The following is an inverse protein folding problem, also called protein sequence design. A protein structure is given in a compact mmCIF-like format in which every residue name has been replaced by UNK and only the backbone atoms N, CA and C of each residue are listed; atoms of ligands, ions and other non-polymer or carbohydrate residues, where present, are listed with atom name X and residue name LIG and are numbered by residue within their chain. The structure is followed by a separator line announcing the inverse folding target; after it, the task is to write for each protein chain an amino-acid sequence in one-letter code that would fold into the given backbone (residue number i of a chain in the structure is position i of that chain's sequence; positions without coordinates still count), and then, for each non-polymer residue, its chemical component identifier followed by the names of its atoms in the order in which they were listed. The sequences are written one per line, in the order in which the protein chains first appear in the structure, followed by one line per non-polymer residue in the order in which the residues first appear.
data_IF_034472306528
#
_entry.id   IF_034472306528
#
_cell.length_a   1.000
_cell.length_b   1.000
_cell.length_c   1.000
_cell.angle_alpha   90.00
_cell.angle_beta   90.00
_cell.angle_gamma   90.00
#
_symmetry.space_group_name_H-M   'P 1'
#
loop_
_entity.id
_entity.type
_entity.pdbx_description
1 polymer ?
#
# COMPACT_ATOMS: atom_id res chain seq x y z
N UNK A 1 -9.20 38.77 67.54
CA UNK A 1 -10.95 37.69 67.67
C UNK A 1 -10.51 37.18 65.61
N UNK A 2 -10.53 35.80 65.61
CA UNK A 2 -10.46 35.85 63.88
C UNK A 2 -11.88 35.02 63.86
N UNK A 3 -12.70 35.34 62.38
CA UNK A 3 -14.39 35.06 61.98
C UNK A 3 -14.29 34.17 61.26
N UNK A 4 -14.40 32.58 61.13
CA UNK A 4 -14.45 31.75 60.20
C UNK A 4 -15.66 32.17 59.22
N UNK A 5 -15.00 31.72 58.20
CA UNK A 5 -16.29 31.54 56.96
C UNK A 5 -15.95 30.56 56.19
N UNK A 6 -16.57 29.10 55.78
CA UNK A 6 -16.94 28.30 55.11
C UNK A 6 -17.54 28.53 53.89
N UNK A 7 -16.87 28.52 52.97
CA UNK A 7 -16.71 28.91 51.47
C UNK A 7 -16.81 27.13 50.64
N UNK A 8 -18.22 26.81 50.79
CA UNK A 8 -18.31 25.71 50.03
C UNK A 8 -17.42 25.92 48.15
N UNK A 9 -16.70 24.53 47.98
CA UNK A 9 -16.73 24.44 46.38
C UNK A 9 -17.80 23.82 45.64
N UNK A 10 -18.21 25.23 44.75
CA UNK A 10 -19.18 24.35 44.13
C UNK A 10 -18.50 24.05 42.21
N UNK A 11 -18.20 22.88 42.38
CA UNK A 11 -17.56 22.64 40.98
C UNK A 11 -18.74 22.94 39.68
N UNK A 12 -18.04 23.71 38.73
CA UNK A 12 -19.48 23.63 37.57
C UNK A 12 -18.79 22.41 36.81
N UNK A 13 -20.31 21.64 36.73
CA UNK A 13 -19.80 20.94 35.66
C UNK A 13 -20.29 21.26 34.21
N UNK A 14 -18.84 20.85 33.75
CA UNK A 14 -19.21 21.38 32.18
C UNK A 14 -19.69 20.61 31.37
N UNK A 15 -21.29 20.22 30.73
CA UNK A 15 -21.84 19.71 29.80
C UNK A 15 -21.51 20.44 28.69
N UNK A 16 -21.06 19.68 27.59
CA UNK A 16 -20.48 20.44 26.68
C UNK A 16 -19.23 19.88 25.73
N UNK A 17 -19.39 18.85 24.87
CA UNK A 17 -19.75 18.59 23.86
C UNK A 17 -18.96 18.77 22.38
N UNK A 18 -18.31 18.37 21.50
CA UNK A 18 -17.60 18.07 20.42
C UNK A 18 -16.38 17.28 20.56
N UNK A 19 -15.71 16.54 19.84
CA UNK A 19 -15.99 16.03 18.92
C UNK A 19 -16.16 14.42 18.59
N UNK A 20 -17.32 14.02 18.20
CA UNK A 20 -17.67 12.33 17.51
C UNK A 20 -16.67 12.75 15.81
N UNK A 21 -15.44 12.55 16.08
CA UNK A 21 -14.85 12.27 14.49
C UNK A 21 -15.68 11.21 13.95
N UNK A 22 -16.74 11.37 13.20
CA UNK A 22 -16.98 10.62 12.26
C UNK A 22 -15.99 9.87 11.36
N UNK A 23 -15.20 9.06 11.86
CA UNK A 23 -13.96 7.93 10.89
C UNK A 23 -15.07 7.68 9.92
N UNK A 24 -15.31 8.24 8.99
CA UNK A 24 -15.32 7.61 7.52
C UNK A 24 -14.54 6.33 7.42
N UNK A 25 -15.01 5.13 7.75
CA UNK A 25 -14.56 3.92 7.35
C UNK A 25 -14.47 3.90 5.82
N UNK A 26 -13.85 4.22 5.25
CA UNK A 26 -13.14 4.15 3.85
C UNK A 26 -12.78 2.45 3.60
N UNK A 27 -14.69 1.82 3.58
CA UNK A 27 -13.88 0.54 3.49
C UNK A 27 -13.37 0.58 1.71
N UNK A 28 -12.24 -0.59 1.98
CA UNK A 28 -11.67 -0.63 0.05
C UNK A 28 -12.68 -0.57 -0.39
N UNK A 29 -13.07 0.46 -1.76
CA UNK A 29 -14.02 0.38 -2.54
C UNK A 29 -13.68 -0.97 -3.37
N UNK A 30 -15.04 -0.90 -4.31
CA UNK A 30 -15.00 -1.80 -4.33
C UNK A 30 -15.51 -1.85 -6.26
N UNK A 31 -14.53 -1.83 -7.07
CA UNK A 31 -14.82 -2.07 -8.74
C UNK A 31 -13.31 -1.60 -9.76
N UNK A 32 -11.70 -1.82 -9.85
CA UNK A 32 -11.28 -1.37 -10.78
C UNK A 32 -9.81 -2.02 -10.79
N UNK A 33 -9.95 -2.04 -12.11
CA UNK A 33 -8.55 -2.25 -12.59
C UNK A 33 -7.28 -3.29 -12.07
N UNK A 34 -7.23 -4.59 -12.54
CA UNK A 34 -6.12 -4.87 -12.67
C UNK A 34 -4.75 -4.38 -13.22
N UNK A 35 -4.13 -3.64 -12.44
CA UNK A 35 -2.77 -3.19 -13.31
C UNK A 35 -1.63 -4.19 -13.45
N UNK A 36 -1.62 -4.62 -14.85
CA UNK A 36 -0.72 -5.96 -15.16
C UNK A 36 0.49 -5.25 -15.88
N UNK A 37 1.91 -5.28 -15.46
CA UNK A 37 2.68 -5.31 -15.88
C UNK A 37 4.30 -6.22 -15.89
N UNK A 38 5.28 -6.02 -17.01
CA UNK A 38 6.26 -6.28 -16.84
C UNK A 38 7.42 -5.27 -16.82
N UNK A 39 8.66 -6.41 -16.63
CA UNK A 39 10.20 -5.81 -16.31
C UNK A 39 10.22 -5.23 -18.06
N UNK A 40 11.19 -4.52 -18.53
CA UNK A 40 12.05 -4.20 -19.67
C UNK A 40 12.61 -5.29 -19.90
N UNK A 41 12.96 -5.88 -21.21
CA UNK A 41 12.90 -7.39 -21.79
C UNK A 41 11.91 -8.93 -21.03
N UNK A 42 10.76 -8.15 -20.39
CA UNK A 42 9.64 -9.30 -19.58
C UNK A 42 10.60 -10.62 -19.05
N UNK A 43 11.51 -10.35 -18.41
CA UNK A 43 12.10 -10.60 -17.38
C UNK A 43 11.52 -11.50 -16.36
N UNK A 44 10.56 -10.31 -15.91
CA UNK A 44 9.88 -10.12 -14.17
C UNK A 44 8.47 -9.88 -15.25
N UNK A 45 7.24 -10.30 -13.96
CA UNK A 45 5.46 -9.82 -14.31
C UNK A 45 5.42 -9.41 -12.98
N UNK A 46 4.69 -8.64 -12.90
CA UNK A 46 3.67 -7.98 -11.67
C UNK A 46 2.33 -7.63 -11.77
N UNK A 47 1.14 -7.97 -10.97
CA UNK A 47 0.36 -7.24 -11.13
C UNK A 47 -0.68 -7.41 -9.70
N UNK A 48 -1.07 -6.40 -9.68
CA UNK A 48 -2.60 -6.33 -8.75
C UNK A 48 -3.79 -6.95 -8.78
N UNK A 49 -4.19 -7.67 -8.16
CA UNK A 49 -5.37 -8.37 -8.22
C UNK A 49 -6.37 -8.41 -7.57
N UNK A 50 -7.26 -6.86 -7.91
CA UNK A 50 -8.54 -6.51 -7.15
C UNK A 50 -9.39 -7.48 -6.26
N UNK A 51 -9.37 -8.73 -7.30
CA UNK A 51 -10.45 -9.88 -5.92
C UNK A 51 -9.72 -10.13 -5.05
N UNK A 52 -8.81 -10.23 -4.68
CA UNK A 52 -7.84 -10.83 -3.64
C UNK A 52 -7.42 -9.37 -2.79
N UNK A 53 -7.23 -8.46 -3.26
CA UNK A 53 -6.24 -7.07 -2.78
C UNK A 53 -5.15 -7.33 -2.71
N UNK A 54 -4.55 -8.35 -3.68
CA UNK A 54 -2.93 -8.74 -3.57
C UNK A 54 -2.12 -8.31 -4.59
N UNK A 55 -0.89 -7.82 -4.41
CA UNK A 55 -0.34 -7.27 -5.37
C UNK A 55 1.21 -8.92 -5.70
N UNK A 56 1.14 -9.47 -6.96
CA UNK A 56 2.03 -10.15 -7.41
C UNK A 56 3.34 -10.06 -7.90
N UNK A 57 4.23 -10.65 -7.57
CA UNK A 57 5.60 -10.50 -8.48
C UNK A 57 6.19 -12.12 -8.61
N UNK A 58 6.51 -12.26 -10.27
CA UNK A 58 7.11 -13.20 -10.92
C UNK A 58 7.91 -13.21 -11.44
N UNK A 59 9.09 -14.32 -11.43
CA UNK A 59 9.83 -14.48 -12.37
C UNK A 59 9.56 -15.38 -13.59
N UNK A 60 9.84 -14.64 -14.61
CA UNK A 60 9.10 -15.80 -15.64
C UNK A 60 10.43 -16.13 -16.70
N UNK A 61 11.12 -15.15 -16.65
CA UNK A 61 12.36 -15.87 -17.73
C UNK A 61 14.08 -15.68 -17.97
N UNK A 62 14.45 -15.56 -16.33
CA UNK A 62 15.59 -15.36 -16.25
C UNK A 62 16.40 -15.96 -14.97
N UNK A 63 16.98 -16.63 -15.27
CA UNK A 63 17.50 -17.59 -14.59
C UNK A 63 18.67 -16.91 -13.66
N UNK A 64 19.18 -17.02 -12.60
CA UNK A 64 19.81 -15.93 -11.74
C UNK A 64 19.25 -14.40 -11.09
N UNK A 65 18.52 -14.17 -11.77
CA UNK A 65 17.71 -13.16 -11.24
C UNK A 65 16.27 -13.11 -10.25
N UNK A 66 15.48 -12.77 -9.64
CA UNK A 66 14.75 -12.22 -8.89
C UNK A 66 13.50 -11.27 -9.68
N UNK A 67 12.44 -11.49 -9.54
CA UNK A 67 11.34 -10.17 -9.86
C UNK A 67 11.06 -9.65 -8.71
N UNK A 68 10.71 -8.46 -8.76
CA UNK A 68 10.12 -7.02 -7.89
C UNK A 68 8.85 -6.29 -8.83
N UNK A 69 7.67 -6.88 -7.98
CA UNK A 69 6.43 -5.65 -8.09
C UNK A 69 6.72 -4.58 -7.36
N UNK A 70 6.80 -3.24 -7.76
CA UNK A 70 6.66 -2.24 -6.66
C UNK A 70 5.15 -1.32 -7.12
N UNK A 71 4.78 -0.78 -6.38
CA UNK A 71 3.39 0.04 -6.52
C UNK A 71 3.69 1.69 -5.49
N UNK A 72 3.47 2.50 -5.97
CA UNK A 72 3.75 3.81 -5.90
C UNK A 72 2.29 4.78 -5.65
N UNK A 73 2.49 5.66 -4.87
CA UNK A 73 1.62 6.79 -5.28
C UNK A 73 0.96 7.56 -6.60
N UNK A 74 0.31 8.19 -6.69
CA UNK A 74 -0.07 8.60 -8.08
C UNK A 74 0.98 9.21 -8.68
N UNK A 75 2.05 10.23 -7.86
CA UNK A 75 2.96 11.28 -8.41
C UNK A 75 4.18 10.31 -8.82
N UNK A 76 4.22 8.82 -8.63
CA UNK A 76 5.02 7.51 -8.79
C UNK A 76 6.29 8.03 -8.24
N UNK A 77 6.50 8.75 -7.23
CA UNK A 77 7.84 8.83 -6.19
C UNK A 77 7.67 8.37 -4.86
N UNK A 78 6.47 8.06 -3.95
CA UNK A 78 6.64 7.62 -3.05
C UNK A 78 6.02 6.00 -2.90
N UNK A 79 7.14 5.28 -2.72
CA UNK A 79 6.88 4.19 -2.85
C UNK A 79 5.90 3.36 -1.71
N UNK A 80 4.37 2.76 -1.94
CA UNK A 80 3.82 2.64 -1.45
C UNK A 80 4.14 1.05 -0.76
N UNK A 81 4.37 0.06 -1.70
CA UNK A 81 4.54 -0.75 -1.56
C UNK A 81 5.88 -2.12 -2.66
N UNK A 82 6.40 -2.88 -1.65
CA UNK A 82 6.79 -3.71 -2.70
C UNK A 82 7.45 -5.23 -2.60
N UNK A 83 6.72 -6.13 -3.54
CA UNK A 83 6.89 -7.48 -3.53
C UNK A 83 8.19 -8.15 -4.14
N UNK A 84 8.63 -9.17 -3.60
CA UNK A 84 9.87 -9.76 -4.40
C UNK A 84 9.31 -11.18 -4.64
N UNK A 85 9.49 -11.74 -5.55
CA UNK A 85 9.82 -13.09 -5.84
C UNK A 85 10.62 -13.83 -5.26
N UNK A 86 10.50 -14.60 -4.35
CA UNK A 86 11.09 -15.47 -3.93
C UNK A 86 11.03 -16.96 -3.48
N UNK A 87 9.55 -17.18 -4.67
CA UNK A 87 9.56 -18.69 -4.54
C UNK A 87 10.23 -19.31 -5.78
N UNK A 88 10.90 -20.46 -5.45
CA UNK A 88 11.31 -21.49 -6.52
C UNK A 88 9.93 -21.96 -7.06
N UNK A 89 9.89 -21.95 -8.52
CA UNK A 89 9.29 -22.73 -9.31
C UNK A 89 7.52 -22.44 -9.54
N UNK A 90 7.39 -21.62 -10.44
CA UNK A 90 6.07 -21.21 -10.46
C UNK A 90 4.75 -20.28 -9.77
N UNK A 91 4.96 -20.48 -8.34
CA UNK A 91 4.21 -19.86 -7.81
C UNK A 91 5.03 -18.49 -7.33
N UNK A 92 4.85 -17.54 -7.79
CA UNK A 92 5.11 -16.14 -7.65
C UNK A 92 4.47 -15.86 -6.64
N UNK A 93 5.20 -15.33 -5.81
CA UNK A 93 5.09 -14.00 -4.40
C UNK A 93 4.27 -13.09 -4.44
N UNK A 94 3.82 -12.98 -3.43
CA UNK A 94 2.53 -11.93 -3.44
C UNK A 94 2.48 -11.35 -1.92
N UNK A 95 1.96 -10.30 -1.94
CA UNK A 95 1.21 -9.86 -0.37
C UNK A 95 0.01 -8.61 -0.73
N UNK A 96 -0.89 -8.52 0.58
CA UNK A 96 -1.87 -7.15 0.74
C UNK A 96 -1.61 -6.24 1.32
N UNK A 97 -1.18 -5.12 -0.01
CA UNK A 97 -0.70 -4.01 0.47
C UNK A 97 -2.24 -3.17 1.38
N UNK A 98 -1.60 -1.77 2.35
CA UNK A 98 -2.34 -1.48 2.27
C UNK A 98 -3.15 0.10 0.80
N UNK A 99 -3.83 -0.08 0.66
CA UNK A 99 -4.31 1.33 -0.49
C UNK A 99 -5.31 1.47 -0.39
N UNK A 100 -5.22 3.08 -0.02
CA UNK A 100 -6.47 3.67 -0.33
C UNK A 100 -7.24 3.57 -1.68
N UNK A 101 -8.59 4.12 -1.44
CA UNK A 101 -8.93 4.70 -3.05
C UNK A 101 -8.61 5.75 -3.19
N UNK A 102 -8.27 5.80 -5.01
CA UNK A 102 -7.58 6.63 -5.89
C UNK A 102 -6.74 5.90 -6.69
N UNK A 103 -5.72 6.67 -7.71
CA UNK A 103 -4.48 6.26 -8.65
C UNK A 103 -3.56 5.96 -7.65
N UNK A 104 -2.67 4.67 -8.31
CA UNK A 104 -1.71 4.32 -7.74
C UNK A 104 -0.63 4.10 -9.03
N UNK A 105 0.55 3.74 -8.83
CA UNK A 105 1.33 3.29 -10.37
C UNK A 105 2.22 1.95 -10.00
N UNK A 106 2.16 1.19 -10.95
CA UNK A 106 3.03 -0.23 -10.90
C UNK A 106 4.29 -0.62 -11.73
N UNK A 107 4.86 -0.74 -11.54
CA UNK A 107 5.90 -1.56 -12.22
C UNK A 107 6.65 -2.61 -11.40
N UNK A 108 6.89 -3.28 -12.38
CA UNK A 108 8.17 -5.04 -12.59
C UNK A 108 9.12 -4.75 -12.92
N UNK A 109 10.61 -4.90 -12.05
CA UNK A 109 11.63 -5.32 -12.25
C UNK A 109 12.27 -6.25 -11.96
N UNK A 110 13.43 -6.43 -12.52
CA UNK A 110 14.25 -7.75 -12.29
C UNK A 110 15.69 -7.68 -11.12
N UNK A 111 16.39 -8.15 -10.70
CA UNK A 111 17.06 -7.78 -9.45
C UNK A 111 17.98 -9.25 -9.28
N UNK A 112 19.28 -8.88 -9.33
CA UNK A 112 20.26 -10.31 -9.03
C UNK A 112 20.33 -10.34 -7.81
N UNK A 113 19.93 -11.40 -6.63
CA UNK A 113 20.17 -11.74 -5.10
C UNK A 113 21.18 -10.74 -4.99
N UNK A 114 21.41 -9.72 -3.60
CA UNK A 114 21.92 -8.62 -3.42
C UNK A 114 22.28 -7.67 -4.06
N UNK A 115 21.43 -7.74 -4.81
CA UNK A 115 21.40 -5.88 -5.65
C UNK A 115 20.31 -5.22 -6.06
N UNK A 116 20.21 -4.21 -6.16
CA UNK A 116 19.12 -2.97 -5.82
C UNK A 116 18.34 -3.74 -7.68
N UNK A 117 17.00 -3.42 -7.72
CA UNK A 117 15.81 -3.39 -8.96
C UNK A 117 16.93 -2.91 -10.15
N UNK A 118 17.06 -4.18 -11.27
CA UNK A 118 17.53 -3.12 -12.57
C UNK A 118 16.37 -3.57 -13.46
N UNK A 119 16.29 -2.90 -14.57
CA UNK A 119 15.78 -3.47 -16.20
C UNK A 119 14.26 -3.38 -15.97
N UNK A 120 13.67 -2.24 -14.97
CA UNK A 120 12.27 -1.81 -14.47
C UNK A 120 11.90 -1.81 -15.72
N UNK A 121 10.23 -1.87 -15.97
CA UNK A 121 9.49 -1.92 -17.07
C UNK A 121 9.00 -0.17 -16.57
N UNK A 122 8.10 0.44 -17.66
CA UNK A 122 7.59 1.37 -17.79
C UNK A 122 6.46 1.31 -16.02
N UNK A 123 6.11 2.63 -15.64
CA UNK A 123 4.68 2.23 -14.81
C UNK A 123 3.55 2.80 -15.53
N UNK A 124 3.05 1.84 -14.86
CA UNK A 124 1.60 1.79 -15.13
C UNK A 124 0.84 2.32 -14.32
N UNK A 125 -0.49 3.60 -14.68
CA UNK A 125 -1.03 4.10 -13.70
C UNK A 125 -2.59 2.92 -13.49
N UNK A 126 -3.22 2.78 -12.59
CA UNK A 126 -4.52 2.20 -12.34
C UNK A 126 -5.10 3.16 -11.12
N UNK A 127 -6.34 2.73 -11.26
CA UNK A 127 -7.39 3.53 -9.89
C UNK A 127 -7.59 2.30 -8.72
N UNK A 128 -7.19 2.18 -7.88
CA UNK A 128 -7.88 1.28 -6.87
C UNK A 128 -9.07 2.10 -6.35
N UNK A 129 -10.47 1.16 -6.85
CA UNK A 129 -11.95 1.85 -5.97
C UNK A 129 -11.28 1.06 -4.36
#
# INVERSE_FOLDING_TARGET
MSVSRFVKHTVPVALGGALATIALATAPASAASSGYVYSSGRGAEGWYYYGNGRVYANDIKVDGFGAVTQIFADDGRRLLTSVKDTGAKNGGSWKTPILFEGYHKIRACVYKTGHAPTKCGAMTRWHVD
#
